data_IF_293715343687
#
_entry.id   IF_293715343687
#
_cell.length_a   1.000
_cell.length_b   1.000
_cell.length_c   1.000
_cell.angle_alpha   90.00
_cell.angle_beta   90.00
_cell.angle_gamma   90.00
#
_symmetry.space_group_name_H-M   'P 1'
#
loop_
_entity.id
_entity.type
_entity.pdbx_description
1 polymer ?
2 non-polymer ?
3 non-polymer ?
4 non-polymer ?
5 water ?
#
# COMPACT_ATOMS: atom_id res chain seq x y z
N UNK A 1 -15.24 -8.42 5.39
CA UNK A 1 -16.22 -7.32 5.39
C UNK A 1 -15.55 -5.96 5.61
N UNK A 2 -16.07 -5.16 6.55
CA UNK A 2 -15.52 -3.83 6.78
C UNK A 2 -15.93 -2.79 5.74
N UNK A 3 -15.43 -1.56 5.88
CA UNK A 3 -15.84 -0.52 4.91
C UNK A 3 -15.20 -0.71 3.53
N UNK A 4 -15.90 -0.21 2.52
CA UNK A 4 -15.40 -0.25 1.16
C UNK A 4 -15.61 1.09 0.48
N UNK A 5 -14.86 1.35 -0.58
CA UNK A 5 -15.09 2.51 -1.41
C UNK A 5 -16.38 2.29 -2.20
N UNK A 6 -17.17 3.35 -2.34
CA UNK A 6 -18.46 3.30 -3.01
C UNK A 6 -18.37 3.87 -4.42
N UNK A 7 -17.19 3.84 -4.97
CA UNK A 7 -16.95 4.24 -6.34
C UNK A 7 -15.86 3.36 -6.90
N UNK A 8 -15.75 3.28 -8.22
CA UNK A 8 -14.73 2.45 -8.85
C UNK A 8 -13.59 3.27 -9.43
N UNK A 9 -13.71 4.59 -9.36
CA UNK A 9 -12.60 5.46 -9.77
C UNK A 9 -12.01 6.09 -8.53
N UNK A 10 -10.75 5.77 -8.26
CA UNK A 10 -10.08 6.16 -7.03
C UNK A 10 -8.77 6.86 -7.36
N UNK A 11 -8.56 8.04 -6.81
CA UNK A 11 -7.29 8.72 -7.03
C UNK A 11 -6.31 8.55 -5.88
N UNK A 12 -5.04 8.67 -6.22
CA UNK A 12 -3.99 8.68 -5.21
C UNK A 12 -2.99 9.80 -5.47
N UNK A 13 -2.29 10.22 -4.43
CA UNK A 13 -1.25 11.22 -4.56
C UNK A 13 -0.09 10.84 -3.67
N UNK A 14 1.14 10.96 -4.18
CA UNK A 14 2.34 10.73 -3.39
C UNK A 14 2.72 12.04 -2.71
N UNK A 15 2.47 12.10 -1.40
CA UNK A 15 2.67 13.30 -0.61
C UNK A 15 4.13 13.71 -0.53
N UNK A 16 4.99 12.70 -0.43
CA UNK A 16 6.41 12.96 -0.29
C UNK A 16 7.17 11.70 -0.67
N UNK A 17 8.50 11.83 -0.80
CA UNK A 17 9.36 10.76 -1.31
C UNK A 17 10.46 10.39 -0.34
N UNK A 18 10.63 9.08 -0.10
CA UNK A 18 11.76 8.63 0.69
C UNK A 18 13.05 8.99 -0.03
N UNK A 19 14.07 9.42 0.73
CA UNK A 19 15.36 9.66 0.09
C UNK A 19 16.10 8.34 -0.17
N UNK A 20 15.53 7.21 0.25
CA UNK A 20 16.18 5.91 0.06
C UNK A 20 16.25 5.49 -1.41
N UNK A 21 15.27 5.94 -2.19
CA UNK A 21 15.12 5.51 -3.57
C UNK A 21 15.01 6.71 -4.47
N UNK A 22 15.31 6.57 -5.76
CA UNK A 22 15.04 7.72 -6.62
C UNK A 22 13.55 7.84 -6.95
N UNK A 23 13.13 9.06 -7.27
CA UNK A 23 11.74 9.42 -7.45
C UNK A 23 10.97 8.52 -8.42
N UNK A 24 11.57 8.24 -9.56
CA UNK A 24 10.93 7.40 -10.58
C UNK A 24 10.71 5.97 -10.10
N UNK A 25 11.61 5.48 -9.25
CA UNK A 25 11.48 4.13 -8.70
C UNK A 25 10.33 4.06 -7.68
N UNK A 26 10.14 5.13 -6.91
CA UNK A 26 8.99 5.21 -6.00
C UNK A 26 7.67 5.27 -6.79
N UNK A 27 7.60 6.14 -7.80
CA UNK A 27 6.43 6.23 -8.67
C UNK A 27 6.12 4.86 -9.28
N UNK A 28 7.17 4.18 -9.72
CA UNK A 28 6.98 2.90 -10.38
C UNK A 28 6.45 1.86 -9.40
N UNK A 29 7.10 1.74 -8.23
CA UNK A 29 6.65 0.79 -7.21
C UNK A 29 5.19 0.99 -6.81
N UNK A 30 4.79 2.24 -6.59
CA UNK A 30 3.42 2.55 -6.21
C UNK A 30 2.44 2.26 -7.36
N UNK A 31 2.80 2.67 -8.58
CA UNK A 31 1.90 2.43 -9.72
C UNK A 31 1.66 0.94 -9.96
N UNK A 32 2.73 0.15 -9.89
CA UNK A 32 2.62 -1.29 -10.07
C UNK A 32 1.84 -1.95 -8.93
N UNK A 33 1.95 -1.39 -7.73
CA UNK A 33 1.20 -1.94 -6.60
C UNK A 33 -0.32 -1.74 -6.75
N UNK A 34 -0.73 -0.56 -7.23
CA UNK A 34 -2.15 -0.33 -7.53
C UNK A 34 -2.59 -1.25 -8.66
N UNK A 35 -1.73 -1.45 -9.64
CA UNK A 35 -2.09 -2.27 -10.79
C UNK A 35 -2.42 -3.70 -10.37
N UNK A 36 -1.72 -4.20 -9.36
CA UNK A 36 -1.97 -5.54 -8.84
C UNK A 36 -3.44 -5.74 -8.48
N UNK A 37 -4.01 -4.73 -7.82
CA UNK A 37 -5.39 -4.79 -7.36
C UNK A 37 -6.42 -4.44 -8.45
N UNK A 38 -6.09 -3.50 -9.32
CA UNK A 38 -6.97 -3.18 -10.43
C UNK A 38 -7.09 -4.35 -11.41
N UNK A 39 -6.05 -5.19 -11.46
CA UNK A 39 -6.06 -6.35 -12.36
C UNK A 39 -7.15 -7.38 -12.04
N UNK A 40 -7.65 -7.37 -10.80
CA UNK A 40 -8.61 -8.40 -10.37
C UNK A 40 -9.95 -7.82 -9.85
N UNK A 41 -10.16 -6.52 -10.09
CA UNK A 41 -11.36 -5.81 -9.64
C UNK A 41 -11.87 -4.84 -10.71
N UNK A 42 -13.03 -4.20 -10.47
CA UNK A 42 -13.47 -3.13 -11.38
C UNK A 42 -12.82 -1.78 -11.06
N UNK A 43 -11.95 -1.76 -10.05
CA UNK A 43 -11.35 -0.51 -9.57
C UNK A 43 -10.34 0.07 -10.54
N UNK A 44 -10.37 1.39 -10.71
CA UNK A 44 -9.35 2.07 -11.48
C UNK A 44 -8.67 3.14 -10.64
N UNK A 45 -7.35 3.23 -10.78
CA UNK A 45 -6.56 4.17 -9.98
C UNK A 45 -5.82 5.16 -10.85
N UNK A 46 -5.92 6.44 -10.52
CA UNK A 46 -5.20 7.49 -11.23
C UNK A 46 -4.37 8.31 -10.24
N UNK A 47 -3.08 8.50 -10.57
CA UNK A 47 -2.19 9.37 -9.81
C UNK A 47 -2.49 10.84 -10.14
N UNK A 48 -2.65 11.66 -9.11
CA UNK A 48 -2.75 13.10 -9.30
C UNK A 48 -1.66 13.80 -8.48
N UNK A 49 -1.19 14.94 -8.96
CA UNK A 49 -0.18 15.72 -8.24
C UNK A 49 -0.82 16.94 -7.61
N UNK A 50 -1.92 17.37 -8.21
CA UNK A 50 -2.68 18.53 -7.75
C UNK A 50 -4.15 18.14 -7.58
N UNK A 51 -4.71 18.41 -6.41
CA UNK A 51 -6.10 18.08 -6.16
C UNK A 51 -6.35 17.31 -4.88
N UNK A 52 -7.55 16.75 -4.75
CA UNK A 52 -7.94 16.00 -3.55
C UNK A 52 -7.97 14.49 -3.79
N UNK A 53 -6.84 13.83 -3.55
CA UNK A 53 -6.73 12.40 -3.79
C UNK A 53 -7.44 11.61 -2.71
N UNK A 54 -8.01 10.45 -3.09
CA UNK A 54 -8.59 9.53 -2.11
C UNK A 54 -7.54 8.90 -1.20
N UNK A 55 -6.48 8.35 -1.82
CA UNK A 55 -5.41 7.67 -1.09
C UNK A 55 -4.12 8.48 -1.11
N UNK A 56 -3.73 9.00 0.04
CA UNK A 56 -2.50 9.75 0.13
C UNK A 56 -1.39 8.77 0.52
N UNK A 57 -0.28 8.79 -0.22
CA UNK A 57 0.88 7.95 0.09
C UNK A 57 1.92 8.83 0.78
N UNK A 58 2.30 8.43 1.99
CA UNK A 58 3.14 9.27 2.84
C UNK A 58 4.31 8.47 3.40
N UNK A 59 5.50 9.07 3.45
CA UNK A 59 6.60 8.50 4.21
C UNK A 59 6.80 9.38 5.43
N UNK A 60 6.89 8.79 6.62
CA UNK A 60 6.98 9.58 7.84
C UNK A 60 7.72 8.79 8.89
N UNK A 61 8.08 9.47 9.99
CA UNK A 61 8.94 8.89 11.02
C UNK A 61 8.27 8.91 12.40
N UNK A 62 8.45 7.85 13.20
CA UNK A 62 7.98 7.81 14.57
C UNK A 62 6.55 8.27 14.78
N UNK A 63 6.35 9.18 15.74
CA UNK A 63 5.04 9.79 16.00
C UNK A 63 4.78 10.85 14.93
N UNK A 64 3.85 10.57 14.02
CA UNK A 64 3.72 11.40 12.82
C UNK A 64 2.30 11.93 12.62
N UNK A 65 1.60 12.18 13.71
CA UNK A 65 0.35 12.92 13.66
C UNK A 65 -0.91 12.09 13.69
N UNK A 66 -0.77 10.77 13.81
CA UNK A 66 -1.97 9.92 13.92
C UNK A 66 -1.83 8.94 15.08
N UNK A 67 -2.73 7.97 15.19
CA UNK A 67 -2.71 7.09 16.35
C UNK A 67 -1.99 5.79 16.10
N UNK A 68 -1.14 5.80 15.08
CA UNK A 68 -0.33 4.63 14.73
C UNK A 68 1.13 5.02 14.55
N UNK A 69 1.76 5.38 15.68
CA UNK A 69 3.16 5.77 15.69
C UNK A 69 4.09 4.66 15.19
N UNK A 70 5.16 5.05 14.52
CA UNK A 70 6.15 4.09 14.06
C UNK A 70 7.23 3.86 15.14
N UNK A 71 8.12 2.91 14.89
CA UNK A 71 8.95 2.35 15.94
C UNK A 71 10.43 2.30 15.58
N UNK A 72 10.84 3.10 14.61
CA UNK A 72 12.21 3.04 14.14
C UNK A 72 12.42 1.87 13.21
N UNK A 73 13.68 1.53 12.93
CA UNK A 73 13.99 0.46 12.00
C UNK A 73 13.47 -0.89 12.49
N UNK A 74 12.84 -1.64 11.60
CA UNK A 74 12.26 -2.93 11.95
C UNK A 74 10.85 -2.80 12.50
N UNK A 75 10.33 -3.87 13.10
CA UNK A 75 8.98 -3.80 13.63
C UNK A 75 7.95 -3.48 12.56
N UNK A 76 7.09 -2.49 12.83
CA UNK A 76 6.12 -2.08 11.85
C UNK A 76 6.80 -1.33 10.70
N UNK A 77 6.46 -1.70 9.47
CA UNK A 77 7.09 -1.11 8.29
C UNK A 77 6.23 0.01 7.70
N UNK A 78 4.94 -0.07 7.96
CA UNK A 78 3.96 0.79 7.32
C UNK A 78 2.61 0.50 7.95
N UNK A 79 1.64 1.38 7.72
CA UNK A 79 0.24 1.13 8.09
C UNK A 79 -0.69 1.92 7.17
N UNK A 80 -1.95 1.53 7.10
CA UNK A 80 -2.88 2.22 6.20
C UNK A 80 -4.29 2.26 6.77
N UNK A 81 -5.02 3.34 6.49
CA UNK A 81 -6.40 3.47 6.93
C UNK A 81 -7.35 2.85 5.90
N UNK A 82 -8.41 2.20 6.39
CA UNK A 82 -9.41 1.64 5.50
C UNK A 82 -10.21 2.73 4.82
N UNK A 83 -11.06 2.36 3.87
CA UNK A 83 -11.85 3.31 3.08
C UNK A 83 -12.64 4.30 3.95
N UNK A 84 -12.65 5.57 3.53
CA UNK A 84 -13.28 6.61 4.32
C UNK A 84 -12.81 7.96 3.83
N UNK A 85 -13.44 9.02 4.31
CA UNK A 85 -13.04 10.37 3.91
C UNK A 85 -11.80 10.81 4.66
N UNK A 86 -11.15 11.87 4.20
CA UNK A 86 -10.02 12.44 4.89
C UNK A 86 -8.86 11.48 4.99
N UNK A 87 -8.44 11.18 6.22
CA UNK A 87 -7.29 10.29 6.42
C UNK A 87 -7.62 8.86 5.99
N UNK A 88 -8.91 8.58 5.83
CA UNK A 88 -9.35 7.29 5.33
C UNK A 88 -8.63 6.96 4.03
N UNK A 89 -8.23 5.71 3.86
CA UNK A 89 -7.55 5.28 2.66
C UNK A 89 -6.04 5.53 2.64
N UNK A 90 -5.56 6.48 3.44
CA UNK A 90 -4.16 6.90 3.35
C UNK A 90 -3.20 5.81 3.82
N UNK A 91 -2.07 5.72 3.14
CA UNK A 91 -1.06 4.71 3.42
C UNK A 91 0.25 5.36 3.82
N UNK A 92 0.74 4.98 4.99
CA UNK A 92 1.93 5.60 5.58
C UNK A 92 3.06 4.58 5.71
N UNK A 93 4.26 4.97 5.27
CA UNK A 93 5.41 4.08 5.25
C UNK A 93 6.46 4.62 6.20
N UNK A 94 7.06 3.74 7.01
CA UNK A 94 8.03 4.14 8.03
C UNK A 94 9.37 4.52 7.40
N UNK A 95 9.71 5.80 7.46
CA UNK A 95 10.96 6.27 6.87
C UNK A 95 12.18 5.66 7.55
N UNK A 96 12.01 5.12 8.76
CA UNK A 96 13.16 4.52 9.44
C UNK A 96 13.56 3.18 8.84
N UNK A 97 12.74 2.65 7.92
CA UNK A 97 13.13 1.51 7.11
C UNK A 97 13.97 2.00 5.94
N UNK A 98 14.75 1.09 5.35
CA UNK A 98 15.47 1.41 4.12
C UNK A 98 14.71 0.83 2.94
N UNK A 99 13.97 1.69 2.23
CA UNK A 99 13.12 1.26 1.13
C UNK A 99 13.94 0.96 -0.11
N UNK A 100 13.62 -0.14 -0.78
CA UNK A 100 14.38 -0.55 -1.97
C UNK A 100 13.51 -1.06 -3.10
N UNK A 101 14.12 -1.17 -4.28
CA UNK A 101 13.49 -1.78 -5.44
C UNK A 101 13.73 -3.28 -5.46
N UNK A 102 14.32 -3.82 -4.40
CA UNK A 102 14.83 -5.18 -4.45
C UNK A 102 14.70 -5.95 -3.14
N UNK A 103 15.61 -6.89 -2.90
CA UNK A 103 15.52 -7.80 -1.75
C UNK A 103 16.17 -7.22 -0.51
N UNK A 104 17.12 -6.31 -0.71
CA UNK A 104 17.75 -5.63 0.41
C UNK A 104 16.76 -4.71 1.11
N UNK A 105 17.05 -4.38 2.36
CA UNK A 105 16.17 -3.53 3.15
C UNK A 105 14.73 -4.00 3.14
N UNK A 106 13.81 -3.10 2.81
CA UNK A 106 12.40 -3.44 2.71
C UNK A 106 11.90 -3.06 1.32
N UNK A 107 11.38 -4.04 0.57
CA UNK A 107 10.85 -3.75 -0.76
C UNK A 107 9.59 -2.89 -0.74
N UNK A 108 9.64 -1.72 -1.38
CA UNK A 108 8.51 -0.80 -1.35
C UNK A 108 7.30 -1.37 -2.08
N UNK A 109 7.50 -1.93 -3.27
CA UNK A 109 6.40 -2.52 -4.06
C UNK A 109 5.60 -3.52 -3.25
N UNK A 110 6.27 -4.50 -2.65
CA UNK A 110 5.57 -5.53 -1.90
C UNK A 110 4.83 -4.94 -0.70
N UNK A 111 5.47 -4.02 0.01
CA UNK A 111 4.85 -3.37 1.15
C UNK A 111 3.62 -2.57 0.71
N UNK A 112 3.74 -1.89 -0.42
CA UNK A 112 2.64 -1.10 -0.94
C UNK A 112 1.45 -1.94 -1.39
N UNK A 113 1.72 -3.13 -1.94
CA UNK A 113 0.62 -4.00 -2.32
C UNK A 113 -0.18 -4.35 -1.06
N UNK A 114 0.54 -4.72 0.00
CA UNK A 114 -0.08 -5.06 1.27
C UNK A 114 -0.88 -3.86 1.81
N UNK A 115 -0.24 -2.68 1.84
CA UNK A 115 -0.89 -1.51 2.41
C UNK A 115 -2.09 -1.04 1.59
N UNK A 116 -1.99 -1.06 0.26
CA UNK A 116 -3.13 -0.72 -0.58
C UNK A 116 -4.29 -1.71 -0.35
N UNK A 117 -3.96 -2.97 -0.09
CA UNK A 117 -4.95 -3.95 0.35
C UNK A 117 -5.81 -3.41 1.49
N UNK A 118 -5.14 -2.91 2.51
CA UNK A 118 -5.82 -2.30 3.66
C UNK A 118 -6.59 -1.03 3.27
N UNK A 119 -5.98 -0.21 2.42
CA UNK A 119 -6.62 1.01 1.93
C UNK A 119 -7.93 0.71 1.19
N UNK A 120 -8.06 -0.50 0.67
CA UNK A 120 -9.24 -0.90 -0.08
C UNK A 120 -10.22 -1.68 0.80
N UNK A 121 -9.80 -1.99 2.02
CA UNK A 121 -10.68 -2.61 2.99
C UNK A 121 -10.35 -4.03 3.40
N UNK A 122 -9.30 -4.60 2.82
CA UNK A 122 -8.88 -5.97 3.17
C UNK A 122 -8.26 -6.07 4.55
N UNK A 123 -8.50 -7.20 5.20
CA UNK A 123 -7.81 -7.55 6.43
C UNK A 123 -6.73 -8.56 6.16
N UNK A 124 -6.30 -9.29 7.18
CA UNK A 124 -5.19 -10.21 6.99
C UNK A 124 -5.58 -11.62 6.56
N UNK A 125 -4.63 -12.30 5.93
CA UNK A 125 -4.80 -13.68 5.44
C UNK A 125 -4.09 -14.68 6.33
N UNK A 126 -4.59 -15.91 6.36
CA UNK A 126 -3.92 -16.99 7.09
C UNK A 126 -3.05 -17.82 6.13
N UNK A 127 -3.10 -17.48 4.85
CA UNK A 127 -2.26 -18.13 3.85
C UNK A 127 -0.86 -17.52 3.91
N UNK A 128 0.15 -18.32 4.29
CA UNK A 128 1.53 -17.83 4.35
C UNK A 128 2.02 -17.26 3.02
N UNK A 129 1.33 -17.61 1.94
CA UNK A 129 1.68 -17.17 0.59
C UNK A 129 0.91 -15.92 0.14
N UNK A 130 -0.02 -15.46 0.95
CA UNK A 130 -0.86 -14.33 0.58
C UNK A 130 -0.14 -13.03 0.87
N UNK A 131 -0.30 -12.03 0.00
CA UNK A 131 0.34 -10.75 0.24
C UNK A 131 -0.23 -10.08 1.49
N UNK A 132 -1.44 -10.49 1.88
CA UNK A 132 -2.09 -9.97 3.07
C UNK A 132 -1.80 -10.80 4.32
N UNK A 133 -0.84 -11.71 4.24
CA UNK A 133 -0.31 -12.33 5.46
C UNK A 133 0.26 -11.20 6.31
N UNK A 134 0.16 -11.31 7.65
CA UNK A 134 0.52 -10.18 8.51
C UNK A 134 1.98 -9.74 8.47
N UNK A 135 2.90 -10.67 8.28
CA UNK A 135 4.31 -10.32 8.30
C UNK A 135 4.96 -10.27 6.93
N UNK A 136 5.78 -9.24 6.75
CA UNK A 136 6.55 -9.07 5.53
C UNK A 136 7.60 -10.15 5.42
N UNK A 137 7.72 -10.67 4.21
CA UNK A 137 8.86 -11.48 3.83
C UNK A 137 9.04 -11.28 2.33
N UNK A 138 10.28 -11.05 1.92
CA UNK A 138 10.55 -10.79 0.52
C UNK A 138 10.25 -12.00 -0.37
N UNK A 139 9.63 -11.73 -1.51
CA UNK A 139 9.54 -12.71 -2.58
C UNK A 139 9.98 -12.02 -3.87
N UNK A 140 10.54 -12.81 -4.79
CA UNK A 140 10.97 -12.32 -6.08
C UNK A 140 9.86 -11.49 -6.72
N UNK A 141 10.06 -10.19 -6.82
CA UNK A 141 9.01 -9.28 -7.32
C UNK A 141 8.79 -9.48 -8.82
N UNK A 142 9.75 -10.11 -9.49
CA UNK A 142 9.64 -10.37 -10.93
C UNK A 142 8.59 -11.43 -11.26
N UNK A 143 8.28 -12.28 -10.28
CA UNK A 143 7.30 -13.34 -10.45
C UNK A 143 6.16 -13.23 -9.43
N UNK A 144 6.04 -12.05 -8.81
CA UNK A 144 5.01 -11.87 -7.78
C UNK A 144 3.60 -12.10 -8.33
N UNK A 145 2.79 -12.79 -7.54
CA UNK A 145 1.37 -12.95 -7.82
C UNK A 145 0.57 -12.91 -6.54
N UNK A 146 -0.60 -12.30 -6.58
CA UNK A 146 -1.59 -12.43 -5.51
C UNK A 146 -1.87 -13.90 -5.34
N UNK A 147 -2.14 -14.31 -4.12
CA UNK A 147 -2.59 -15.68 -3.90
C UNK A 147 -4.08 -15.74 -4.20
N UNK A 148 -4.62 -16.95 -4.35
CA UNK A 148 -6.05 -17.13 -4.58
C UNK A 148 -6.85 -16.55 -3.43
N UNK A 149 -6.28 -16.57 -2.23
CA UNK A 149 -6.98 -15.99 -1.09
C UNK A 149 -7.09 -14.47 -1.19
N UNK A 150 -6.01 -13.81 -1.63
CA UNK A 150 -6.03 -12.37 -1.81
C UNK A 150 -7.09 -12.00 -2.85
N UNK A 151 -7.15 -12.79 -3.92
CA UNK A 151 -8.10 -12.50 -4.98
C UNK A 151 -9.54 -12.72 -4.53
N UNK A 152 -9.78 -13.80 -3.80
CA UNK A 152 -11.09 -14.02 -3.21
C UNK A 152 -11.47 -12.82 -2.34
N UNK A 153 -10.53 -12.41 -1.49
CA UNK A 153 -10.79 -11.33 -0.56
C UNK A 153 -11.23 -10.04 -1.23
N UNK A 154 -10.48 -9.60 -2.23
CA UNK A 154 -10.76 -8.32 -2.87
C UNK A 154 -11.98 -8.42 -3.79
N UNK A 155 -12.18 -9.58 -4.41
CA UNK A 155 -13.34 -9.75 -5.27
C UNK A 155 -14.63 -9.82 -4.46
N UNK A 156 -14.52 -10.18 -3.19
CA UNK A 156 -15.68 -10.21 -2.31
C UNK A 156 -16.09 -8.79 -1.91
N UNK A 157 -15.14 -7.86 -1.99
CA UNK A 157 -15.42 -6.47 -1.65
C UNK A 157 -15.88 -5.63 -2.85
N UNK A 158 -15.34 -5.91 -4.03
CA UNK A 158 -15.61 -5.11 -5.22
C UNK A 158 -16.05 -5.95 -6.42
N UNK A 159 -17.14 -5.54 -7.07
CA UNK A 159 -17.63 -6.23 -8.25
C UNK A 159 -18.72 -7.25 -7.92
X LIG B 1 -1.40 -5.65 7.31
X LIG C 1 0.35 7.08 10.09
X LIG D 1 -7.81 9.79 2.13
X LIG E 1 14.64 5.42 5.07
X LIG F 1 9.57 0.40 11.83
X LIG G 1 4.95 -4.09 8.85
X LIG G 1 4.15 -5.47 3.85
X LIG G 1 3.90 -4.53 4.75
X LIG G 1 4.03 -4.94 9.03
X LIG G 1 2.69 -4.77 8.39
X LIG G 1 2.90 -4.10 7.04
X LIG G 1 3.17 -6.36 5.67
X LIG G 1 3.72 -6.63 4.40
X LIG G 1 3.80 -7.91 3.65
X LIG G 1 3.17 -9.08 4.09
X LIG G 1 3.27 -10.25 3.33
X LIG G 1 3.97 -10.25 2.12
X LIG G 1 4.58 -9.08 1.68
X LIG G 1 4.48 -7.92 2.44
X LIG G 1 3.29 -4.99 5.88
X LIG G 1 1.92 -3.83 9.32
X LIG G 1 0.14 -3.64 9.00
X LIG G 1 -0.13 -2.68 7.86
X LIG G 1 -0.50 -5.00 8.88
X LIG G 1 -0.57 -2.91 10.43
X LIG G 1 -1.67 -3.48 11.05
X LIG G 1 -2.22 -2.88 12.18
X LIG G 1 -1.68 -1.71 12.69
X LIG G 1 -2.41 -0.87 14.23
X LIG G 1 -0.57 -1.13 12.07
X LIG G 1 -0.02 -1.75 10.94
X LIG G 1 4.19 -6.02 9.79
X LIG G 1 5.40 -6.21 10.58
X LIG G 1 6.46 -7.03 9.86
X LIG G 1 6.17 -7.87 9.02
X LIG G 1 5.06 -6.83 11.94
X LIG G 1 4.13 -5.97 12.79
X LIG G 1 3.89 -6.57 14.16
X LIG G 1 2.84 -7.21 14.35
X LIG G 1 4.75 -6.39 15.05
X LIG G 1 7.72 -6.75 10.19
X LIG G 1 8.83 -7.55 9.69
X LIG G 1 8.70 -8.99 10.20
X LIG G 1 8.72 -9.94 9.40
X LIG G 1 10.14 -6.94 10.15
X LIG G 1 11.37 -7.53 9.52
X LIG G 1 12.55 -6.59 9.62
X LIG G 1 13.08 -6.42 10.73
X LIG G 1 12.90 -5.98 8.58
X LIG G 1 8.55 -9.14 11.51
#
# INVERSE_FOLDING_TARGET
MGPVWRKHYITYRINNYTPDMNREDVDYAIRKAFQVWSNVTPLKFSKINTGMADILVVFARGAHGDDHAFDGKGGILAHAFGPGSGIGGDAHFDEDEFWTTHSGGTNLFLTAVHEIGHSLGLGHSSDPKAVMFPTYKYVDINTFRLSADDIRGIQSLYG
ZN ZN
ZN ZN
CA CA
CA CA
CA CA
R45 O4 N1 O1 C25 C17 C16 C14 C13 C12 C11 C10 C7 C8 C9 C15 C18 P1 O2 O3 C19 C20 C21 C22 BR1 C23 C24 N2 C26 C30 O7 C27 C28 C29 O6 O5 N3 C31 C35 O10 C32 C33 C34 O8 O9 N4
#
